data_IF_757189397448
#
_entry.id   IF_757189397448
#
_cell.length_a   1.000
_cell.length_b   1.000
_cell.length_c   1.000
_cell.angle_alpha   90.00
_cell.angle_beta   90.00
_cell.angle_gamma   90.00
#
_symmetry.space_group_name_H-M   'P 1'
#
loop_
_entity.id
_entity.type
_entity.pdbx_description
1 polymer ?
#
# COMPACT_ATOMS: atom_id res chain seq x y z
N UNK A 1 10.82 20.39 25.44
CA UNK A 1 10.18 19.65 26.39
C UNK A 1 8.33 19.63 26.06
N UNK A 2 7.73 19.63 24.80
CA UNK A 2 6.63 19.45 23.88
C UNK A 2 6.29 18.24 23.18
N UNK A 3 7.19 17.48 22.68
CA UNK A 3 7.52 16.44 21.87
C UNK A 3 7.25 15.25 22.48
N UNK A 4 8.00 15.10 23.82
CA UNK A 4 7.48 13.78 24.79
C UNK A 4 5.77 13.89 25.12
N UNK A 5 5.46 15.13 25.38
CA UNK A 5 3.95 14.69 25.70
C UNK A 5 2.84 14.46 24.68
N UNK A 6 3.91 14.79 23.44
CA UNK A 6 2.27 13.96 21.94
C UNK A 6 2.94 12.52 21.99
N UNK A 7 4.16 12.10 22.39
CA UNK A 7 3.73 10.42 22.42
C UNK A 7 3.56 10.05 23.65
N UNK A 8 2.74 10.31 24.69
CA UNK A 8 2.66 9.93 25.77
C UNK A 8 0.75 10.09 25.52
N UNK A 9 0.12 10.24 24.47
CA UNK A 9 -1.07 9.64 24.17
C UNK A 9 -1.64 8.09 24.13
N UNK A 10 -2.66 8.01 24.94
CA UNK A 10 -3.41 7.00 25.44
C UNK A 10 -3.67 6.82 23.70
N UNK A 11 -3.90 5.16 23.54
CA UNK A 11 -3.73 4.50 22.31
C UNK A 11 -5.75 5.09 22.26
N UNK A 12 -6.04 5.72 21.20
CA UNK A 12 -7.20 6.10 20.25
C UNK A 12 -7.97 4.37 20.35
N UNK A 13 -8.47 3.58 20.58
CA UNK A 13 -8.98 3.01 20.53
C UNK A 13 -9.82 2.88 19.37
N UNK A 14 -8.75 2.13 18.18
CA UNK A 14 -9.65 2.12 16.52
C UNK A 14 -10.80 0.90 16.74
N UNK A 15 -11.99 0.93 16.48
CA UNK A 15 -13.11 -0.02 16.60
C UNK A 15 -12.25 -1.29 15.74
N UNK A 16 -11.46 -1.11 14.87
CA UNK A 16 -10.94 -2.17 13.85
C UNK A 16 -9.42 -2.31 14.05
N UNK A 17 -8.90 -3.59 13.96
CA UNK A 17 -7.64 -4.16 14.30
C UNK A 17 -6.96 -3.99 13.27
N UNK A 18 -5.35 -3.37 13.32
CA UNK A 18 -4.60 -3.62 12.34
C UNK A 18 -4.07 -4.30 11.18
N UNK A 19 -3.80 -4.65 10.38
CA UNK A 19 -3.39 -5.23 9.33
C UNK A 19 -2.13 -5.88 9.77
N UNK A 20 -2.28 -7.07 10.40
CA UNK A 20 -1.16 -7.88 10.80
C UNK A 20 -0.07 -8.30 9.64
N UNK A 21 1.17 -8.29 9.76
CA UNK A 21 2.29 -8.60 8.89
C UNK A 21 2.25 -10.27 8.46
N UNK A 22 1.95 -11.47 9.08
CA UNK A 22 1.40 -12.20 8.37
C UNK A 22 0.58 -12.00 7.57
N UNK A 23 -0.70 -11.13 7.42
CA UNK A 23 -1.31 -11.67 6.62
C UNK A 23 -1.16 -10.72 5.52
N UNK A 24 -0.08 -9.22 5.13
CA UNK A 24 0.22 -8.47 4.60
C UNK A 24 0.97 -9.53 4.15
N UNK A 25 1.66 -10.07 4.49
CA UNK A 25 2.57 -11.04 3.84
C UNK A 25 1.88 -12.46 2.70
N UNK A 26 0.57 -12.77 3.12
CA UNK A 26 -0.08 -13.75 2.41
C UNK A 26 -0.98 -13.23 1.33
N UNK A 27 -1.70 -11.38 1.60
CA UNK A 27 -1.67 -10.94 0.38
C UNK A 27 -0.88 -10.77 -0.78
N UNK A 28 0.13 -10.10 -0.20
CA UNK A 28 1.45 -10.14 -1.00
C UNK A 28 1.94 -11.48 -1.91
N UNK A 29 1.89 -12.63 -1.28
CA UNK A 29 1.85 -13.56 -2.19
C UNK A 29 0.80 -14.08 -3.28
N UNK A 30 -0.38 -13.81 -2.35
CA UNK A 30 -1.74 -14.04 -3.68
C UNK A 30 -1.80 -12.94 -4.61
N UNK A 31 -1.51 -11.44 -4.13
CA UNK A 31 -0.84 -10.71 -5.00
C UNK A 31 -0.02 -10.67 -6.19
N UNK A 32 1.31 -11.07 -6.18
CA UNK A 32 2.40 -10.90 -6.80
C UNK A 32 1.65 -12.01 -7.64
N UNK A 33 1.27 -13.43 -7.77
CA UNK A 33 0.71 -14.27 -9.08
C UNK A 33 -0.47 -13.73 -9.73
N UNK A 34 -1.14 -13.02 -9.08
CA UNK A 34 -1.88 -12.42 -9.60
C UNK A 34 -1.86 -12.12 -11.53
N UNK A 35 -2.91 -12.39 -11.65
CA UNK A 35 -2.77 -12.08 -13.49
C UNK A 35 -3.49 -10.66 -13.74
N UNK A 36 -3.05 -9.64 -13.30
CA UNK A 36 -3.60 -8.36 -13.57
C UNK A 36 -2.86 -7.25 -13.84
N UNK A 37 -1.68 -7.83 -14.52
CA UNK A 37 -0.21 -6.96 -14.76
C UNK A 37 0.50 -6.34 -13.61
N UNK A 38 0.50 -7.02 -12.39
CA UNK A 38 1.31 -6.74 -11.25
C UNK A 38 0.33 -5.20 -10.17
N UNK A 39 -0.97 -4.79 -10.74
CA UNK A 39 -1.71 -3.64 -10.59
C UNK A 39 -1.99 -4.03 -9.03
N UNK A 40 -2.84 -5.20 -8.94
CA UNK A 40 -3.18 -5.13 -7.29
C UNK A 40 -2.02 -5.49 -6.31
N UNK A 41 -0.53 -5.74 -6.78
CA UNK A 41 0.61 -6.47 -6.19
C UNK A 41 1.25 -4.99 -5.51
N UNK A 42 1.29 -4.15 -6.99
CA UNK A 42 1.67 -2.63 -6.59
C UNK A 42 1.12 -1.74 -6.00
N UNK A 43 -0.09 -1.51 -6.09
CA UNK A 43 -0.83 -0.97 -5.51
C UNK A 43 -1.04 -1.22 -3.18
N UNK A 44 -0.91 -2.47 -3.27
CA UNK A 44 -0.75 -2.87 -1.88
C UNK A 44 0.43 -2.64 -1.15
N UNK A 45 1.46 -3.04 -2.21
CA UNK A 45 3.17 -2.80 -1.51
C UNK A 45 2.80 -1.32 -1.38
N UNK A 46 2.11 -0.18 -2.15
CA UNK A 46 2.82 0.93 -2.31
C UNK A 46 2.13 1.76 -0.92
N UNK A 47 0.45 1.43 -0.48
CA UNK A 47 -0.11 1.36 0.69
C UNK A 47 0.52 1.23 1.85
N UNK A 48 1.22 0.21 1.93
CA UNK A 48 1.97 -0.33 2.84
C UNK A 48 2.94 0.43 3.16
N UNK A 49 4.15 0.78 2.01
CA UNK A 49 4.96 1.19 2.17
C UNK A 49 5.11 2.80 2.92
N UNK A 50 4.32 3.05 1.96
CA UNK A 50 4.15 4.62 2.31
C UNK A 50 2.93 5.12 3.01
N UNK A 51 2.74 3.82 4.19
CA UNK A 51 1.71 4.46 5.45
C UNK A 51 0.67 5.17 4.26
N UNK A 52 -0.01 5.18 3.42
CA UNK A 52 -1.28 5.78 2.92
C UNK A 52 -2.38 5.23 2.62
N UNK A 53 -3.38 6.03 2.96
CA UNK A 53 -4.85 5.40 2.62
C UNK A 53 -4.66 5.55 0.99
N UNK A 54 -5.94 4.14 0.11
CA UNK A 54 -5.87 4.09 -1.05
C UNK A 54 -6.38 5.44 -2.23
N UNK A 55 -6.43 6.25 -1.14
CA UNK A 55 -7.16 7.85 -1.85
C UNK A 55 -6.13 8.81 -2.14
N UNK A 56 -4.88 8.69 -1.04
CA UNK A 56 -3.76 9.09 -1.69
C UNK A 56 -2.88 7.83 -2.48
N UNK A 57 -2.50 6.68 -2.16
CA UNK A 57 -2.26 5.84 -3.00
C UNK A 57 -2.64 5.85 -4.78
N UNK A 58 -3.83 5.70 -5.17
CA UNK A 58 -4.25 6.28 -6.46
C UNK A 58 -3.58 7.77 -7.01
N UNK A 59 -3.08 8.88 -5.98
CA UNK A 59 -3.20 9.82 -6.94
C UNK A 59 -1.33 10.06 -6.70
N UNK A 60 -0.36 8.87 -6.52
CA UNK A 60 1.02 8.92 -6.28
C UNK A 60 1.49 8.84 -8.40
N UNK A 61 2.31 10.02 -8.81
CA UNK A 61 2.42 10.46 -9.82
C UNK A 61 4.25 9.58 -10.03
N UNK A 62 4.09 9.23 -11.29
CA UNK A 62 5.95 8.54 -11.36
C UNK A 62 6.69 9.72 -11.47
N UNK A 63 6.46 11.19 -11.34
CA UNK A 63 6.87 12.46 -11.47
C UNK A 63 7.54 12.62 -9.59
N UNK A 64 6.79 11.86 -9.33
CA UNK A 64 6.62 12.26 -7.28
C UNK A 64 7.87 11.03 -6.81
N UNK A 65 8.28 10.03 -7.73
CA UNK A 65 9.35 9.23 -7.25
C UNK A 65 10.82 9.82 -7.70
N UNK A 66 11.43 9.64 -6.61
CA UNK A 66 12.80 10.34 -6.25
C UNK A 66 13.98 9.13 -6.32
N UNK A 67 14.77 8.70 -7.04
CA UNK A 67 15.67 7.69 -6.73
C UNK A 67 16.52 8.44 -5.87
N UNK A 68 17.14 7.62 -4.65
CA UNK A 68 17.97 8.33 -3.78
C UNK A 68 18.97 7.25 -2.90
N UNK A 69 19.58 7.54 -3.51
CA UNK A 69 20.72 6.08 -3.03
C UNK A 69 20.25 4.53 -2.99
N UNK A 70 19.83 3.87 -1.49
CA UNK A 70 19.65 2.87 -1.61
C UNK A 70 18.14 2.79 -1.06
N UNK A 71 17.35 4.20 -2.02
CA UNK A 71 15.86 3.74 -1.36
C UNK A 71 15.36 4.91 -2.52
N UNK A 72 13.88 4.49 -3.19
CA UNK A 72 13.16 5.65 -3.62
C UNK A 72 12.48 6.41 -2.35
N UNK A 73 12.42 7.58 -2.69
CA UNK A 73 11.49 8.55 -2.03
C UNK A 73 10.17 8.91 -3.19
N UNK A 74 9.52 9.10 -2.49
CA UNK A 74 7.78 9.34 -2.84
C UNK A 74 7.40 10.77 -1.98
N UNK A 75 7.13 11.99 -2.71
CA UNK A 75 6.40 13.05 -2.23
C UNK A 75 5.07 13.08 -2.33
N UNK A 76 4.16 12.85 -1.41
CA UNK A 76 2.32 12.56 -1.24
C UNK A 76 2.21 14.55 -1.09
N UNK A 77 1.59 14.92 -2.39
CA UNK A 77 1.28 16.21 -2.03
C UNK A 77 0.07 16.59 -1.01
N UNK A 78 -1.04 16.11 -1.60
CA UNK A 78 -2.22 15.92 -1.31
C UNK A 78 -2.21 14.74 0.06
N UNK A 79 -2.95 15.34 1.27
CA UNK A 79 -3.01 14.13 2.43
C UNK A 79 -4.41 14.93 2.84
N UNK A 80 -4.92 14.43 3.96
CA UNK A 80 -6.34 14.46 4.33
C UNK A 80 -5.98 15.97 5.25
N UNK A 81 -5.12 16.25 5.78
CA UNK A 81 -4.34 17.61 6.08
C UNK A 81 -4.09 18.15 5.31
N UNK A 82 -3.68 18.21 4.40
CA UNK A 82 -3.24 19.39 3.37
C UNK A 82 -3.81 18.84 2.24
N UNK A 83 -5.36 19.26 1.88
CA UNK A 83 -5.84 19.37 0.64
C UNK A 83 -5.15 19.82 -0.64
N UNK A 84 -4.96 20.96 -0.35
CA UNK A 84 -4.67 22.09 -0.87
C UNK A 84 -3.20 21.30 -1.73
N UNK A 85 -2.54 20.58 -0.95
CA UNK A 85 -1.15 20.48 -1.83
C UNK A 85 0.33 21.33 -1.05
N UNK A 86 -0.07 22.83 -0.77
CA UNK A 86 1.19 23.53 -0.57
C UNK A 86 2.08 22.81 0.57
N UNK A 87 3.47 23.71 0.07
CA UNK A 87 3.93 24.00 1.16
C UNK A 87 5.16 22.70 0.95
N UNK A 88 6.60 22.88 2.23
CA UNK A 88 7.54 21.92 1.93
C UNK A 88 6.89 20.48 2.47
N UNK A 89 7.27 19.24 1.45
CA UNK A 89 6.92 17.63 1.91
C UNK A 89 8.59 16.67 1.95
N UNK A 90 8.59 16.54 2.96
CA UNK A 90 9.60 15.30 3.52
C UNK A 90 9.09 14.37 2.59
N UNK A 91 9.91 13.38 1.68
CA UNK A 91 9.79 12.43 0.45
C UNK A 91 9.67 11.14 2.04
N UNK A 92 8.81 10.36 1.78
CA UNK A 92 8.64 9.43 2.25
C UNK A 92 9.45 8.23 2.14
N UNK A 93 10.78 7.27 2.05
CA UNK A 93 11.37 6.76 1.44
C UNK A 93 10.83 4.80 1.62
N UNK A 94 11.18 4.09 0.71
CA UNK A 94 11.07 3.19 0.09
C UNK A 94 12.12 2.27 -0.33
N UNK A 95 12.47 1.11 0.54
CA UNK A 95 13.58 0.23 0.46
C UNK A 95 13.83 -0.99 -0.55
N UNK A 96 14.39 -1.39 -1.39
CA UNK A 96 14.72 -2.29 -1.91
C UNK A 96 14.68 -3.56 -0.46
N UNK A 97 13.82 -4.58 -0.88
CA UNK A 97 14.28 -5.92 0.02
C UNK A 97 14.88 -7.33 -0.84
N UNK A 98 15.74 -7.33 -1.58
CA UNK A 98 16.25 -8.36 -2.32
C UNK A 98 15.79 -9.78 -1.82
N UNK A 99 16.31 -9.87 -0.67
CA UNK A 99 15.42 -11.37 0.43
C UNK A 99 13.87 -11.64 -0.17
N UNK A 100 12.78 -11.17 -0.24
CA UNK A 100 11.70 -10.88 0.33
C UNK A 100 10.97 -10.19 -1.04
N UNK A 101 11.00 -10.45 -2.17
CA UNK A 101 10.82 -10.16 -3.50
C UNK A 101 9.02 -9.98 -3.65
N UNK A 102 8.27 -10.70 -3.12
CA UNK A 102 6.69 -10.96 -2.60
C UNK A 102 6.16 -9.46 -1.85
N UNK A 103 7.43 -8.67 -0.85
CA UNK A 103 7.00 -7.83 -0.05
C UNK A 103 7.87 -7.30 -0.46
N UNK A 104 8.87 -6.98 -1.84
CA UNK A 104 9.26 -5.71 -2.06
C UNK A 104 8.60 -4.52 -3.11
N UNK A 105 8.60 -3.32 -2.76
CA UNK A 105 8.05 -2.49 -3.44
C UNK A 105 9.01 -2.18 -4.69
N UNK A 106 9.95 -2.52 -4.96
CA UNK A 106 10.73 -2.38 -5.98
C UNK A 106 10.42 -3.34 -6.73
N UNK A 107 10.43 -4.45 -6.65
CA UNK A 107 10.26 -5.62 -7.45
C UNK A 107 8.98 -5.22 -7.90
N UNK A 108 7.66 -4.73 -6.79
CA UNK A 108 6.30 -4.81 -7.28
C UNK A 108 6.89 -3.43 -8.48
N UNK A 109 7.75 -3.35 -8.30
CA UNK A 109 7.06 -1.62 -9.13
C UNK A 109 8.09 -2.05 -10.99
N UNK A 110 9.10 -2.91 -10.62
CA UNK A 110 9.48 -3.25 -12.25
C UNK A 110 8.52 -4.03 -12.57
N UNK A 111 8.23 -5.32 -11.88
CA UNK A 111 6.96 -6.19 -12.61
C UNK A 111 5.88 -5.32 -12.82
N UNK A 112 4.85 -4.43 -12.83
CA UNK A 112 4.34 -3.12 -13.26
C UNK A 112 4.61 -2.54 -14.35
N UNK A 113 5.92 -2.58 -14.09
CA UNK A 113 6.66 -1.49 -15.83
C UNK A 113 6.67 -2.37 -16.88
N UNK A 114 7.18 -3.75 -16.12
CA UNK A 114 7.50 -4.47 -17.47
C UNK A 114 6.41 -4.46 -18.30
N UNK A 115 5.49 -4.72 -17.57
CA UNK A 115 3.88 -5.34 -17.97
C UNK A 115 3.25 -3.38 -19.05
N UNK A 116 3.89 -2.48 -18.75
CA UNK A 116 3.60 -1.28 -19.36
C UNK A 116 4.69 -0.71 -19.88
N UNK A 117 5.56 -1.03 -20.58
CA UNK A 117 6.93 -0.11 -21.41
C UNK A 117 6.50 0.88 -22.00
N UNK A 118 5.39 1.42 -22.25
CA UNK A 118 4.81 2.91 -22.93
C UNK A 118 4.22 3.40 -21.94
N UNK A 119 4.36 3.97 -20.49
CA UNK A 119 3.69 4.28 -19.94
C UNK A 119 4.49 5.82 -19.60
N UNK A 120 3.49 6.74 -20.10
CA UNK A 120 4.13 8.13 -20.09
C UNK A 120 4.14 8.55 -18.57
N UNK A 121 4.81 9.63 -18.46
CA UNK A 121 5.16 10.32 -16.92
C UNK A 121 3.92 10.62 -16.55
N UNK A 122 2.95 10.15 -16.10
CA UNK A 122 1.84 10.71 -15.54
C UNK A 122 1.16 9.86 -13.74
N UNK A 123 -0.31 9.91 -13.18
CA UNK A 123 -0.16 9.14 -11.80
C UNK A 123 0.14 7.57 -12.47
N UNK A 124 1.19 6.49 -11.67
CA UNK A 124 1.44 5.87 -11.68
C UNK A 124 0.61 4.69 -12.07
N UNK A 125 -0.83 4.62 -11.48
CA UNK A 125 -1.88 4.15 -11.58
C UNK A 125 -3.01 4.81 -12.76
N UNK A 126 -2.88 4.32 -13.72
CA UNK A 126 -3.19 5.19 -14.92
C UNK A 126 -5.36 4.68 -14.87
N UNK A 127 -5.68 5.57 -15.07
CA UNK A 127 -7.37 5.63 -15.70
C UNK A 127 -8.19 6.27 -13.98
N UNK A 128 -9.39 5.91 -13.84
CA UNK A 128 -9.90 6.19 -12.92
C UNK A 128 -10.75 5.37 -11.80
N UNK A 129 -10.70 5.81 -10.85
CA UNK A 129 -11.32 4.64 -9.77
C UNK A 129 -10.37 3.46 -9.19
N UNK A 130 -9.34 3.72 -9.38
CA UNK A 130 -7.98 2.73 -8.49
C UNK A 130 -8.09 2.39 -7.52
N UNK A 131 -8.78 3.58 -6.75
CA UNK A 131 -9.08 2.67 -5.02
C UNK A 131 -10.13 1.84 -5.21
N UNK A 132 -11.91 1.73 -5.72
CA UNK A 132 -12.53 1.17 -6.53
C UNK A 132 -11.92 0.43 -6.57
N UNK A 133 -11.03 0.14 -7.64
CA UNK A 133 -10.91 -1.28 -8.59
C UNK A 133 -10.07 -1.97 -7.22
N UNK A 134 -9.15 -1.13 -6.72
CA UNK A 134 -8.35 -2.22 -5.52
C UNK A 134 -9.10 -2.61 -4.26
N UNK A 135 -10.33 -2.05 -3.77
CA UNK A 135 -11.03 -2.04 -2.77
C UNK A 135 -12.06 -3.53 -3.15
N UNK A 136 -12.16 -3.46 -3.98
CA UNK A 136 -12.73 -5.01 -5.38
C UNK A 136 -12.26 -5.89 -4.99
N UNK A 137 -11.13 -5.78 -5.33
CA UNK A 137 -9.89 -7.02 -5.45
C UNK A 137 -9.56 -7.40 -3.76
N UNK A 138 -9.17 -6.24 -3.13
CA UNK A 138 -8.83 -6.82 -1.69
C UNK A 138 -9.93 -7.41 -0.47
N UNK A 139 -11.57 -7.18 -1.44
CA UNK A 139 -12.45 -7.86 -0.57
C UNK A 139 -12.52 -9.01 -0.95
N UNK A 140 -12.57 -9.85 -2.24
CA UNK A 140 -12.23 -10.78 -2.97
C UNK A 140 -10.97 -11.52 -2.17
N UNK A 141 -9.76 -11.54 -2.22
CA UNK A 141 -9.12 -12.08 -1.32
C UNK A 141 -9.22 -12.27 -0.14
N UNK A 142 -9.45 -11.46 0.81
CA UNK A 142 -9.82 -11.65 2.30
C UNK A 142 -11.16 -12.20 1.96
N UNK A 143 -11.81 -12.45 1.81
CA UNK A 143 -12.89 -13.79 1.50
C UNK A 143 -11.91 -14.63 0.71
N UNK A 144 -11.41 -15.05 -0.26
CA UNK A 144 -10.63 -16.30 -0.03
C UNK A 144 -10.03 -16.82 0.82
N UNK A 145 -9.20 -16.08 1.18
CA UNK A 145 -7.94 -16.47 2.48
C UNK A 145 -8.58 -16.88 3.68
N UNK A 146 -10.24 -16.53 4.05
CA UNK A 146 -10.98 -16.75 5.11
C UNK A 146 -11.47 -17.98 4.99
N UNK A 147 -11.83 -18.51 3.55
CA UNK A 147 -11.98 -19.66 3.30
C UNK A 147 -10.96 -20.94 3.55
N UNK A 148 -9.89 -20.43 3.18
CA UNK A 148 -8.54 -21.18 3.02
C UNK A 148 -8.08 -21.51 4.42
N UNK A 149 -8.69 -20.76 5.71
CA UNK A 149 -7.98 -20.77 6.84
C UNK A 149 -9.26 -21.51 7.71
N UNK A 150 -10.35 -21.74 7.32
CA UNK A 150 -11.33 -22.33 7.81
C UNK A 150 -10.91 -23.80 7.62
N UNK A 151 -10.26 -24.58 6.74
CA UNK A 151 -9.34 -25.89 6.56
C UNK A 151 -8.07 -25.80 7.78
N UNK A 152 -7.88 -25.02 8.26
CA UNK A 152 -6.12 -25.02 8.71
C UNK A 152 -5.67 -23.96 10.02
N UNK A 153 -6.37 -23.65 11.09
CA UNK A 153 -6.14 -22.91 11.99
C UNK A 153 -7.20 -21.57 11.97
N UNK A 154 -7.65 -21.30 13.57
CA UNK A 154 -9.25 -20.02 12.86
C UNK A 154 -8.51 -18.87 13.13
N UNK A 155 -9.06 -17.99 11.79
CA UNK A 155 -9.13 -16.80 11.73
C UNK A 155 -10.22 -15.74 12.33
N UNK A 156 -10.47 -15.06 13.50
CA UNK A 156 -11.70 -14.55 13.90
C UNK A 156 -12.33 -13.59 13.28
N UNK A 157 -13.82 -14.00 12.81
CA UNK A 157 -14.19 -13.29 11.93
C UNK A 157 -14.93 -11.98 12.02
N UNK A 158 -14.96 -11.42 13.14
CA UNK A 158 -15.48 -10.22 13.81
C UNK A 158 -14.60 -8.42 13.54
N UNK A 159 -13.90 -8.86 13.26
CA UNK A 159 -13.01 -7.30 12.95
C UNK A 159 -12.51 -7.48 11.51
N UNK A 160 -13.30 -6.89 10.61
CA UNK A 160 -12.72 -6.30 8.93
C UNK A 160 -11.58 -5.85 8.87
N UNK A 161 -10.29 -6.38 8.83
CA UNK A 161 -9.00 -6.26 8.67
C UNK A 161 -9.11 -4.45 7.47
N UNK A 162 -8.47 -3.68 7.66
CA UNK A 162 -8.12 -2.46 6.60
C UNK A 162 -6.59 -3.06 6.26
N UNK A 163 -6.11 -2.28 5.30
CA UNK A 163 -6.00 -1.95 4.68
C UNK A 163 -6.81 -0.38 4.04
N UNK A 164 -6.46 0.61 4.84
CA UNK A 164 -7.86 1.31 4.79
C UNK A 164 -8.47 1.96 3.39
N UNK A 165 -9.48 1.56 3.51
CA UNK A 165 -10.26 2.16 2.20
C UNK A 165 -10.88 3.78 2.02
#
# INVERSE_FOLDING_TARGET
MQAMKLQSGSPKESAKDPLQLSLYRQLCKTTFGRQDSGFSHLFLTTQWNLMCRSKSAQTVCTEHLISHDDSIGCTIYRSKTNKEGYGPKDPRHMYAIALKPETCWVTALAVYLACRPTQPPRPLFPGSEQKTRFGSILLKLVAELKHQTHYGHTFNPKRSCHICL
#
